data_IF_570482858008
#
_entry.id   IF_570482858008
#
_cell.length_a   1.000
_cell.length_b   1.000
_cell.length_c   1.000
_cell.angle_alpha   90.00
_cell.angle_beta   90.00
_cell.angle_gamma   90.00
#
_symmetry.space_group_name_H-M   'P 1'
#
loop_
_entity.id
_entity.type
_entity.pdbx_description
1 polymer ?
#
# COMPACT_ATOMS: atom_id res chain seq x y z
N UNK A 1 68.23 24.91 4.55
CA UNK A 1 67.39 25.55 3.86
C UNK A 1 65.55 24.81 4.47
N UNK A 2 64.84 25.41 5.54
CA UNK A 2 63.95 25.55 6.42
C UNK A 2 62.71 25.20 5.84
N UNK A 3 62.21 24.27 5.38
CA UNK A 3 60.44 24.02 4.57
C UNK A 3 59.79 23.84 5.84
N UNK A 4 58.83 24.77 5.96
CA UNK A 4 57.73 25.05 6.73
C UNK A 4 56.25 24.44 5.67
N UNK A 5 55.89 23.15 6.73
CA UNK A 5 54.78 23.07 5.60
C UNK A 5 53.56 23.07 6.69
N UNK A 6 52.71 24.34 6.00
CA UNK A 6 51.23 24.54 6.41
C UNK A 6 50.38 23.73 6.13
N UNK A 7 49.61 23.44 7.16
CA UNK A 7 48.55 22.75 7.37
C UNK A 7 46.99 23.71 7.03
N UNK A 8 46.65 23.30 6.18
CA UNK A 8 45.62 24.51 6.30
C UNK A 8 43.92 23.46 6.96
N UNK A 9 43.87 23.42 7.49
CA UNK A 9 42.51 22.96 8.32
C UNK A 9 41.41 23.87 7.89
N UNK A 10 40.42 23.29 7.08
CA UNK A 10 39.46 23.49 5.90
C UNK A 10 38.31 23.11 7.00
N UNK A 11 37.68 23.95 7.75
CA UNK A 11 36.53 23.94 9.07
C UNK A 11 35.43 23.91 7.60
N UNK A 12 34.54 21.99 7.88
CA UNK A 12 33.80 21.89 7.02
C UNK A 12 32.32 22.43 7.83
N UNK A 13 31.83 23.32 7.09
CA UNK A 13 30.13 23.62 7.78
C UNK A 13 29.80 22.58 7.03
N UNK A 14 29.31 21.57 7.64
CA UNK A 14 27.83 21.05 7.51
C UNK A 14 26.69 21.70 7.37
N UNK A 15 26.74 21.32 5.71
CA UNK A 15 25.09 21.64 5.27
C UNK A 15 23.75 20.78 6.09
N UNK A 16 23.31 21.54 6.61
CA UNK A 16 21.44 20.87 7.17
C UNK A 16 20.89 20.42 6.65
N UNK A 17 20.96 18.57 6.67
CA UNK A 17 19.92 17.70 6.17
C UNK A 17 19.04 17.92 6.69
N UNK A 18 18.02 18.17 5.51
CA UNK A 18 16.64 18.60 5.37
C UNK A 18 16.32 17.32 6.23
N UNK A 19 15.45 17.78 8.20
CA UNK A 19 14.65 17.14 8.85
C UNK A 19 13.39 17.56 8.25
N UNK A 20 13.18 16.56 7.14
CA UNK A 20 11.63 16.22 6.22
C UNK A 20 11.34 14.98 8.19
N UNK A 21 10.00 15.39 8.29
CA UNK A 21 9.54 14.76 8.97
C UNK A 21 9.20 13.60 8.96
N UNK A 22 9.07 12.11 8.96
CA UNK A 22 8.44 11.06 8.46
C UNK A 22 7.00 11.43 7.85
N UNK A 23 5.88 11.76 8.54
CA UNK A 23 5.15 12.31 8.34
C UNK A 23 4.65 12.75 6.64
N UNK A 24 5.92 13.99 6.71
CA UNK A 24 5.76 15.51 5.54
C UNK A 24 6.74 14.34 3.98
N UNK A 25 7.05 12.98 4.02
CA UNK A 25 6.82 12.18 3.06
C UNK A 25 6.12 11.01 2.78
N UNK A 26 4.94 11.01 3.31
CA UNK A 26 4.09 9.97 2.77
C UNK A 26 3.14 10.34 1.65
N UNK A 27 2.92 9.38 1.06
CA UNK A 27 1.94 9.66 -0.46
C UNK A 27 0.62 8.68 -0.25
N UNK A 28 -0.68 9.03 0.02
CA UNK A 28 -1.89 7.94 -0.23
C UNK A 28 -2.31 8.19 -1.58
N UNK A 29 -2.50 6.81 -2.20
CA UNK A 29 -3.17 7.10 -4.00
C UNK A 29 -4.39 6.24 -3.38
N UNK A 30 -5.50 6.41 -4.17
CA UNK A 30 -6.35 5.28 -4.76
C UNK A 30 -6.03 4.82 -6.02
N UNK A 31 -5.79 3.73 -5.98
CA UNK A 31 -5.78 2.85 -6.72
C UNK A 31 -7.00 2.30 -7.54
N UNK A 32 -6.99 2.21 -8.98
CA UNK A 32 -8.10 1.77 -10.29
C UNK A 32 -7.88 0.89 -10.88
N UNK A 33 -8.12 -0.08 -10.51
CA UNK A 33 -7.44 -1.61 -11.54
C UNK A 33 -9.05 -1.60 -12.48
N UNK A 34 -8.23 -1.70 -13.84
CA UNK A 34 -9.04 -2.19 -14.82
C UNK A 34 -9.87 -3.14 -14.79
N UNK A 35 -11.05 -3.37 -15.30
CA UNK A 35 -11.70 -4.99 -15.47
C UNK A 35 -10.73 -5.91 -16.29
N UNK A 36 -10.66 -7.13 -15.75
CA UNK A 36 -9.91 -8.33 -16.23
C UNK A 36 -11.20 -9.76 -16.94
N UNK A 37 -10.33 -10.27 -17.40
CA UNK A 37 -11.42 -11.46 -17.66
C UNK A 37 -11.52 -12.29 -16.66
N UNK A 38 -10.90 -12.78 -15.51
CA UNK A 38 -11.98 -13.32 -14.77
C UNK A 38 -13.15 -12.91 -13.47
N UNK A 39 -14.09 -14.05 -13.14
CA UNK A 39 -15.65 -13.72 -12.99
C UNK A 39 -15.32 -12.53 -11.50
N UNK A 40 -14.23 -12.40 -10.63
CA UNK A 40 -13.89 -12.16 -9.65
C UNK A 40 -13.18 -10.15 -10.19
N UNK A 41 -12.91 -10.35 -11.28
CA UNK A 41 -12.30 -9.01 -11.96
C UNK A 41 -13.26 -8.32 -12.81
N UNK A 42 -14.34 -8.68 -13.07
CA UNK A 42 -15.01 -8.13 -14.39
C UNK A 42 -15.70 -6.86 -14.02
N UNK A 43 -15.94 -6.06 -12.56
CA UNK A 43 -15.69 -4.55 -12.99
C UNK A 43 -15.06 -4.49 -12.18
N UNK A 44 -13.55 -4.73 -12.37
CA UNK A 44 -12.52 -3.93 -11.77
C UNK A 44 -12.04 -4.14 -10.59
N UNK A 45 -11.29 -3.67 -10.15
CA UNK A 45 -11.13 -3.57 -8.55
C UNK A 45 -10.11 -1.96 -7.95
N UNK A 46 -10.76 -1.58 -6.35
CA UNK A 46 -9.64 -0.60 -5.77
C UNK A 46 -9.54 -0.94 -4.51
N UNK A 47 -7.85 -0.21 -4.66
CA UNK A 47 -6.94 -0.33 -3.57
C UNK A 47 -7.02 0.71 -3.10
N UNK A 48 -6.07 1.09 -1.91
CA UNK A 48 -4.92 2.28 -1.08
C UNK A 48 -3.74 2.11 -1.37
N UNK A 49 -2.82 2.70 -2.03
CA UNK A 49 -1.21 2.42 -2.17
C UNK A 49 -1.08 3.81 -0.79
N UNK A 50 -0.04 3.52 -0.45
CA UNK A 50 0.57 4.41 0.99
C UNK A 50 2.20 4.41 0.45
N UNK A 51 2.84 5.33 0.00
CA UNK A 51 4.22 5.33 -0.46
C UNK A 51 5.17 6.29 0.32
N UNK A 52 5.95 6.01 0.92
CA UNK A 52 7.26 6.79 1.05
C UNK A 52 7.85 7.79 0.34
N UNK A 53 7.88 9.00 -0.26
CA UNK A 53 8.48 9.46 -1.33
C UNK A 53 9.68 9.77 -1.03
N UNK A 54 10.06 9.67 0.22
CA UNK A 54 11.68 9.37 0.73
C UNK A 54 12.56 8.58 0.75
N UNK A 55 11.70 7.36 1.26
CA UNK A 55 12.08 5.81 1.17
C UNK A 55 11.78 4.96 0.21
N UNK A 56 12.07 4.83 -1.16
CA UNK A 56 11.04 4.24 -2.00
C UNK A 56 11.24 2.19 -1.91
N UNK A 57 11.30 2.03 -0.79
CA UNK A 57 11.29 0.61 -0.27
C UNK A 57 10.41 0.50 0.98
N UNK A 58 9.32 1.82 1.13
CA UNK A 58 7.84 1.72 1.64
C UNK A 58 7.38 2.28 0.79
N UNK A 59 6.35 0.84 0.33
CA UNK A 59 5.26 1.40 -0.81
C UNK A 59 4.58 0.09 -0.86
N UNK A 60 3.38 0.20 -0.15
CA UNK A 60 2.26 -0.65 -0.01
C UNK A 60 0.73 -0.17 -0.62
N UNK A 61 0.34 -1.40 -0.84
CA UNK A 61 -0.94 -1.50 -1.32
C UNK A 61 -2.00 -2.39 -0.42
N UNK A 62 -3.00 -1.59 0.15
CA UNK A 62 -4.23 -2.00 1.13
C UNK A 62 -5.13 -2.72 0.51
N UNK A 63 -5.49 -4.16 0.00
CA UNK A 63 -6.69 -4.31 -0.67
C UNK A 63 -7.58 -4.83 0.33
N UNK A 64 -8.48 -4.26 0.42
CA UNK A 64 -9.58 -4.99 0.83
C UNK A 64 -10.56 -6.05 -0.05
N UNK A 65 -10.34 -6.48 -0.69
CA UNK A 65 -10.75 -7.59 -1.85
C UNK A 65 -10.25 -8.80 -2.16
N UNK A 66 -9.18 -8.71 -0.81
CA UNK A 66 -8.52 -10.21 -0.73
C UNK A 66 -9.51 -11.03 -0.24
N UNK A 67 -8.86 -12.71 -0.69
CA UNK A 67 -9.66 -13.69 -0.85
C UNK A 67 -8.92 -15.12 -0.78
N UNK A 68 -9.30 -16.38 -0.99
CA UNK A 68 -8.34 -17.36 -1.33
C UNK A 68 -8.86 -18.09 -2.45
N UNK A 69 -8.58 -18.51 -3.22
CA UNK A 69 -8.78 -19.59 -4.27
C UNK A 69 -9.50 -20.93 -3.98
N UNK A 70 -8.55 -21.36 -2.47
CA UNK A 70 -8.21 -23.18 -2.21
C UNK A 70 -10.04 -22.81 -1.35
N UNK A 71 -10.75 -22.14 -1.35
CA UNK A 71 -11.69 -21.98 -0.79
C UNK A 71 -13.01 -23.10 -1.89
N UNK A 72 -13.45 -24.51 -1.49
CA UNK A 72 -14.40 -25.06 -1.99
C UNK A 72 -15.25 -24.29 -2.62
N UNK A 73 -15.45 -24.89 -4.01
CA UNK A 73 -16.54 -23.86 -5.12
C UNK A 73 -17.16 -22.44 -4.64
N UNK A 74 -15.28 -22.28 -5.30
CA UNK A 74 -15.07 -20.26 -4.62
C UNK A 74 -15.91 -19.69 -5.85
N UNK A 75 -15.89 -20.45 -7.47
CA UNK A 75 -17.00 -19.60 -8.29
C UNK A 75 -18.05 -19.72 -7.83
N UNK A 76 -19.34 -20.52 -7.28
CA UNK A 76 -20.30 -20.61 -7.01
C UNK A 76 -20.45 -19.94 -5.90
N UNK A 77 -19.60 -19.68 -4.61
CA UNK A 77 -19.29 -19.04 -3.35
C UNK A 77 -19.75 -17.18 -3.88
N UNK A 78 -18.71 -17.08 -4.63
CA UNK A 78 -18.59 -15.72 -5.25
C UNK A 78 -20.00 -14.95 -6.22
N UNK A 79 -20.31 -15.81 -6.84
CA UNK A 79 -21.24 -15.45 -7.56
C UNK A 79 -23.03 -15.71 -7.03
N UNK A 80 -22.93 -16.44 -5.55
CA UNK A 80 -24.44 -15.98 -4.24
C UNK A 80 -23.93 -15.02 -3.35
N UNK A 81 -22.59 -13.99 -3.92
CA UNK A 81 -22.23 -13.62 -2.49
C UNK A 81 -21.71 -13.90 -1.29
N UNK A 82 -21.65 -15.11 -0.86
CA UNK A 82 -20.73 -16.22 0.06
C UNK A 82 -19.13 -16.47 -0.01
N UNK A 83 -18.68 -15.30 -1.05
CA UNK A 83 -17.24 -15.32 -0.73
C UNK A 83 -16.72 -14.44 0.44
N UNK A 84 -15.71 -15.15 1.29
CA UNK A 84 -14.83 -14.74 2.49
C UNK A 84 -14.12 -13.80 2.24
N UNK A 85 -13.79 -12.95 2.28
CA UNK A 85 -13.21 -11.71 2.15
C UNK A 85 -12.50 -11.30 3.02
N UNK A 86 -11.09 -10.49 2.82
CA UNK A 86 -10.16 -9.57 3.88
C UNK A 86 -9.00 -8.42 3.45
N UNK A 87 -9.02 -8.15 4.52
CA UNK A 87 -7.68 -6.64 4.06
C UNK A 87 -6.31 -7.37 3.72
N UNK A 88 -5.60 -7.27 3.19
CA UNK A 88 -4.10 -7.88 2.75
C UNK A 88 -3.71 -6.31 3.00
N UNK A 89 -2.49 -6.78 3.46
CA UNK A 89 -1.20 -5.26 2.76
C UNK A 89 0.04 -6.22 2.45
N UNK A 90 0.17 -5.68 1.21
CA UNK A 90 1.49 -6.03 0.25
C UNK A 90 2.21 -5.39 -0.16
N UNK A 91 3.45 -5.43 -0.80
CA UNK A 91 4.02 -4.54 -1.38
C UNK A 91 3.76 -4.05 -3.13
N UNK A 92 3.52 -2.79 -3.23
CA UNK A 92 2.79 -2.12 -4.64
C UNK A 92 3.13 -3.30 -5.61
N UNK A 93 4.71 -3.42 -5.36
CA UNK A 93 5.08 -4.49 -6.69
C UNK A 93 4.46 -6.12 -7.07
N UNK A 94 4.35 -6.51 -5.70
CA UNK A 94 3.38 -7.98 -5.98
C UNK A 94 2.21 -7.78 -5.92
N UNK A 95 1.33 -6.31 -5.82
CA UNK A 95 -0.07 -6.32 -6.14
C UNK A 95 -0.08 -6.16 -7.37
N UNK A 96 1.10 -5.39 -7.90
CA UNK A 96 0.37 -4.28 -9.06
C UNK A 96 1.23 -5.76 -10.37
N UNK A 97 2.12 -6.44 -9.79
CA UNK A 97 2.40 -8.18 -10.94
C UNK A 97 1.02 -8.38 -10.86
N UNK A 98 0.00 -8.90 -10.34
CA UNK A 98 -0.94 -9.72 -10.77
C UNK A 98 -2.01 -9.38 -11.85
N UNK A 99 -1.91 -7.98 -11.82
CA UNK A 99 -2.88 -7.17 -13.14
C UNK A 99 -1.65 -6.83 -14.35
N UNK A 100 -0.67 -7.06 -14.40
CA UNK A 100 0.39 -7.04 -15.32
C UNK A 100 -0.01 -8.26 -16.26
N UNK A 101 0.40 -9.42 -15.12
CA UNK A 101 0.03 -10.75 -15.68
C UNK A 101 -1.37 -11.04 -16.98
N UNK A 102 -2.28 -10.03 -16.03
CA UNK A 102 -3.09 -10.22 -16.97
C UNK A 102 -3.66 -9.15 -18.07
N UNK A 103 -3.16 -8.31 -18.91
CA UNK A 103 -2.96 -7.35 -19.02
C UNK A 103 -3.91 -6.29 -18.65
N UNK A 104 -4.25 -5.88 -17.43
CA UNK A 104 -4.97 -5.35 -16.61
C UNK A 104 -4.46 -3.68 -16.26
N UNK A 105 -4.95 -2.70 -16.35
CA UNK A 105 -4.39 -1.28 -16.38
C UNK A 105 -4.67 -1.26 -15.06
N UNK A 106 -3.61 -0.61 -14.11
CA UNK A 106 -3.69 -0.05 -12.67
C UNK A 106 -3.30 1.25 -12.83
N UNK A 107 -4.25 2.34 -12.51
CA UNK A 107 -4.15 3.99 -12.32
C UNK A 107 -3.69 4.30 -11.05
N UNK A 108 -3.12 5.29 -10.20
CA UNK A 108 -3.22 5.65 -9.14
C UNK A 108 -3.67 7.14 -9.29
N UNK A 109 -4.55 7.56 -8.33
CA UNK A 109 -4.59 9.07 -8.12
C UNK A 109 -4.40 9.48 -6.45
N UNK A 110 -3.17 10.29 -7.11
CA UNK A 110 -2.92 10.91 -5.49
C UNK A 110 -3.97 11.24 -4.81
N UNK A 111 -4.23 11.40 -3.24
CA UNK A 111 -5.40 11.91 -3.04
C UNK A 111 -4.73 13.53 -2.39
N UNK A 112 -5.41 14.31 -2.58
CA UNK A 112 -5.17 15.64 -1.83
C UNK A 112 -5.21 15.74 -0.39
N UNK A 113 -4.09 15.03 0.08
CA UNK A 113 -4.25 15.15 1.89
C UNK A 113 -3.24 16.36 2.39
N UNK A 114 -2.86 16.85 3.10
CA UNK A 114 -2.04 17.34 4.24
C UNK A 114 -1.16 15.97 4.73
N UNK A 115 0.59 16.56 4.88
CA UNK A 115 0.96 15.47 5.55
C UNK A 115 0.25 14.71 7.11
N UNK A 116 -0.11 15.91 7.59
CA UNK A 116 -0.87 14.99 8.72
C UNK A 116 -2.26 14.17 8.16
N UNK A 117 -2.71 14.55 7.29
CA UNK A 117 -3.85 13.60 7.24
C UNK A 117 -3.51 11.94 6.18
N UNK A 118 -2.49 12.36 5.19
CA UNK A 118 -1.45 11.20 4.95
C UNK A 118 -1.08 10.55 6.27
N UNK A 119 -0.72 10.51 7.11
CA UNK A 119 -0.01 9.68 8.38
C UNK A 119 -1.15 9.10 8.69
N UNK A 120 -1.98 9.96 9.14
CA UNK A 120 -3.27 9.11 9.89
C UNK A 120 -3.57 8.20 8.85
N UNK A 121 -4.24 8.23 7.91
CA UNK A 121 -5.04 7.54 6.85
C UNK A 121 -4.18 6.29 7.29
N UNK A 122 -2.20 6.11 6.86
CA UNK A 122 -1.29 5.56 7.12
C UNK A 122 -1.35 4.40 8.61
N UNK A 123 -1.43 5.28 9.23
CA UNK A 123 -1.59 4.41 10.38
C UNK A 123 -3.28 3.90 10.90
N UNK A 124 -4.16 4.10 10.37
CA UNK A 124 -5.58 3.73 10.51
C UNK A 124 -5.35 2.16 9.51
N UNK A 125 -4.77 2.37 8.68
CA UNK A 125 -4.56 1.29 7.47
C UNK A 125 -3.66 0.27 8.27
N UNK A 126 -2.74 0.27 8.90
CA UNK A 126 -2.30 -0.38 9.12
C UNK A 126 -2.73 -1.27 10.75
N UNK A 127 -3.19 -0.05 11.17
CA UNK A 127 -4.22 -0.55 12.68
C UNK A 127 -4.79 -1.72 12.31
N UNK A 128 -5.55 -1.70 11.60
CA UNK A 128 -6.19 -2.83 10.77
C UNK A 128 -5.68 -4.10 11.00
N UNK A 129 -4.23 -4.00 10.30
CA UNK A 129 -4.09 -5.21 9.64
C UNK A 129 -3.01 -5.96 11.01
N UNK A 130 -2.80 -5.36 11.64
CA UNK A 130 -1.83 -5.21 12.96
C UNK A 130 -2.99 -5.67 14.15
N UNK A 131 -4.09 -4.85 14.02
CA UNK A 131 -5.20 -6.05 15.01
C UNK A 131 -5.12 -7.30 14.63
N UNK A 132 -5.35 -7.98 13.52
CA UNK A 132 -5.95 -9.30 13.33
C UNK A 132 -4.17 -9.92 12.88
N UNK A 133 -2.89 -9.66 13.53
CA UNK A 133 -1.75 -10.36 13.45
C UNK A 133 -1.65 -11.26 12.39
N UNK A 134 -1.26 -10.55 11.52
CA UNK A 134 -1.49 -10.96 9.63
C UNK A 134 0.10 -12.80 9.77
N UNK A 135 0.03 -13.45 8.74
CA UNK A 135 0.98 -14.03 8.65
C UNK A 135 1.84 -12.94 7.55
N UNK A 136 2.98 -12.53 7.94
CA UNK A 136 4.11 -12.39 7.15
C UNK A 136 4.79 -13.39 6.24
N UNK A 137 4.28 -13.09 4.88
CA UNK A 137 5.34 -13.48 3.93
C UNK A 137 6.61 -12.77 2.79
N UNK A 138 7.76 -13.30 3.17
CA UNK A 138 8.68 -12.38 2.30
C UNK A 138 8.55 -13.23 1.12
N UNK A 139 9.47 -12.21 -0.04
CA UNK A 139 9.70 -12.61 -1.66
C UNK A 139 11.19 -11.52 -1.73
N UNK A 140 12.27 -12.32 -1.96
CA UNK A 140 13.41 -12.04 -2.55
C UNK A 140 13.27 -12.22 -3.75
N UNK A 141 13.14 -10.81 -4.41
CA UNK A 141 13.44 -10.81 -6.25
C UNK A 141 14.67 -9.86 -6.62
N UNK A 142 15.26 -10.23 -7.59
CA UNK A 142 16.18 -9.54 -8.55
C UNK A 142 15.88 -8.30 -8.64
N UNK A 143 16.44 -6.99 -8.20
CA UNK A 143 16.53 -5.73 -8.15
C UNK A 143 16.78 -5.22 -9.63
N UNK A 144 16.25 -3.67 -9.86
CA UNK A 144 16.46 -3.33 -11.16
C UNK A 144 18.34 -2.97 -11.01
N UNK A 145 18.77 -2.53 -9.91
CA UNK A 145 20.26 -2.29 -9.91
C UNK A 145 20.74 -3.61 -9.77
N UNK A 146 20.59 -4.94 -9.91
CA UNK A 146 21.14 -6.19 -9.21
C UNK A 146 21.04 -5.97 -7.80
N UNK A 147 21.16 -5.39 -7.04
CA UNK A 147 21.13 -6.06 -5.57
C UNK A 147 19.25 -6.98 -5.50
N UNK A 148 18.91 -7.38 -4.08
CA UNK A 148 17.87 -7.73 -4.21
C UNK A 148 16.83 -7.25 -3.61
N UNK A 149 15.45 -7.17 -3.76
CA UNK A 149 14.21 -6.60 -3.54
C UNK A 149 14.10 -7.68 -2.45
N UNK A 150 13.13 -6.88 -1.56
CA UNK A 150 12.36 -7.55 -0.37
C UNK A 150 10.80 -6.98 -0.48
N UNK A 151 10.23 -7.89 -1.13
CA UNK A 151 8.48 -7.75 -1.31
C UNK A 151 7.82 -8.21 -0.01
N UNK A 152 6.84 -7.93 0.64
CA UNK A 152 6.25 -8.89 1.78
C UNK A 152 4.55 -8.56 1.42
N UNK A 153 4.12 -9.76 1.84
CA UNK A 153 2.71 -10.02 2.01
C UNK A 153 2.23 -10.08 3.37
N UNK A 154 1.57 -9.41 3.89
CA UNK A 154 1.08 -9.59 5.75
C UNK A 154 -0.79 -10.06 4.90
N UNK A 155 -0.97 -11.69 5.15
CA UNK A 155 -1.62 -12.17 4.32
C UNK A 155 -2.41 -12.55 5.79
N UNK A 156 -3.93 -11.66 5.52
CA UNK A 156 -5.24 -12.55 6.62
C UNK A 156 -5.33 -13.41 6.39
N UNK A 157 -5.93 -14.16 8.22
CA UNK A 157 -6.61 -15.07 8.54
C UNK A 157 -7.91 -14.70 9.00
N UNK A 158 -8.12 -13.52 9.21
CA UNK A 158 -9.51 -12.78 9.49
C UNK A 158 -9.92 -12.79 8.33
N UNK A 159 -11.86 -13.13 8.53
CA UNK A 159 -13.11 -12.43 7.16
C UNK A 159 -13.92 -11.61 7.64
N UNK A 160 -14.53 -11.20 6.24
CA UNK A 160 -15.65 -10.45 6.35
C UNK A 160 -16.33 -10.94 4.73
N UNK A 161 -17.85 -10.20 5.10
CA UNK A 161 -18.79 -10.42 4.36
C UNK A 161 -18.96 -8.92 3.41
N UNK A 162 -18.55 -9.42 1.49
CA UNK A 162 -19.12 -8.01 0.59
C UNK A 162 -20.83 -7.84 0.60
N UNK A 163 -21.60 -6.66 0.97
CA UNK A 163 -22.28 -6.50 -0.08
C UNK A 163 -22.11 -5.99 -1.01
N UNK A 164 -21.98 -6.46 -2.30
CA UNK A 164 -21.35 -6.30 -3.40
C UNK A 164 -21.96 -4.60 -3.81
N UNK A 165 -22.83 -3.97 -3.46
CA UNK A 165 -23.88 -3.02 -3.85
C UNK A 165 -23.19 -1.72 -2.64
N UNK A 166 -22.86 -2.25 -1.31
CA UNK A 166 -23.15 -1.17 -0.43
C UNK A 166 -21.93 -1.32 0.46
N UNK A 167 -21.13 -2.60 0.43
CA UNK A 167 -20.06 -2.82 1.12
C UNK A 167 -18.89 -3.81 0.63
N UNK A 168 -18.18 -3.17 -0.30
CA UNK A 168 -17.10 -3.24 -1.30
C UNK A 168 -15.99 -3.11 -0.94
N UNK A 169 -14.44 -3.16 -1.98
CA UNK A 169 -13.58 -2.58 -1.84
C UNK A 169 -13.35 -1.04 -2.03
N UNK A 170 -14.37 -0.52 -2.35
CA UNK A 170 -14.20 0.99 -2.88
C UNK A 170 -15.13 1.13 -1.59
N UNK A 171 -15.83 1.29 -0.97
CA UNK A 171 -16.85 1.67 -0.05
C UNK A 171 -15.60 1.32 1.27
N UNK A 172 -15.07 0.21 1.35
CA UNK A 172 -14.11 -0.22 2.55
C UNK A 172 -12.88 1.12 2.95
N UNK A 173 -12.50 1.04 1.05
CA UNK A 173 -11.49 1.89 1.57
C UNK A 173 -11.76 3.49 1.72
N UNK A 174 -12.96 4.01 0.72
CA UNK A 174 -13.53 5.43 1.00
C UNK A 174 -14.27 5.62 2.93
N UNK A 175 -14.70 4.51 3.51
CA UNK A 175 -14.57 4.63 4.82
C UNK A 175 -13.73 4.56 5.81
N UNK A 176 -12.60 4.20 5.51
CA UNK A 176 -10.88 3.91 6.02
C UNK A 176 -10.89 5.46 5.65
N UNK A 177 -10.26 6.02 4.92
CA UNK A 177 -10.08 7.50 4.59
C UNK A 177 -10.89 8.33 4.85
N UNK A 178 -12.23 8.45 5.42
CA UNK A 178 -12.88 9.28 6.04
C UNK A 178 -12.99 8.92 7.60
N UNK A 179 -12.59 7.71 7.95
CA UNK A 179 -12.64 7.50 9.47
C UNK A 179 -11.63 8.26 9.95
N UNK A 180 -10.17 7.82 9.34
CA UNK A 180 -8.89 8.84 9.25
C UNK A 180 -8.96 10.39 9.67
N UNK A 181 -10.05 10.92 8.36
CA UNK A 181 -10.03 12.10 8.24
C UNK A 181 -10.93 13.12 8.99
N UNK A 182 -11.39 12.15 9.72
CA UNK A 182 -12.80 12.45 10.75
C UNK A 182 -12.68 13.33 11.62
N UNK A 183 -10.98 13.88 12.48
CA UNK A 183 -10.64 14.32 13.68
C UNK A 183 -10.26 16.03 13.02
N UNK A 184 -9.88 15.67 11.62
CA UNK A 184 -9.85 17.58 11.16
C UNK A 184 -10.79 17.89 10.44
N UNK A 185 -12.14 17.57 10.83
CA UNK A 185 -13.55 18.04 10.51
C UNK A 185 -14.24 17.82 8.79
N UNK A 186 -14.75 18.02 8.29
CA UNK A 186 -15.48 17.84 7.26
C UNK A 186 -14.84 18.67 5.93
N UNK A 187 -14.37 17.66 4.70
CA UNK A 187 -13.86 18.26 3.37
C UNK A 187 -14.95 17.87 2.48
#
# INVERSE_FOLDING_TARGET
MLVLLLFITGASAAVPEPSGSAADSLEVSLLTCAPGHEVYRLYGHTALRVRNVARQSSDYTYNFGWFSFDTPNFVMRFVLGRTDYSMAKESTALFAQSYLQDDAQVTAQVLALTPEEAHDVAQALNAIVEQHDPEVREYVVPGLNGEQDRLTLEMPHWIYRYNFLYDNCTTRALAAVQSALAKHGER
#
